data_IF_254061340337
#
_entry.id   IF_254061340337
#
_cell.length_a   1.000
_cell.length_b   1.000
_cell.length_c   1.000
_cell.angle_alpha   90.00
_cell.angle_beta   90.00
_cell.angle_gamma   90.00
#
_symmetry.space_group_name_H-M   'P 1'
#
loop_
_entity.id
_entity.type
_entity.pdbx_description
1 polymer ?
#
# COMPACT_ATOMS: atom_id res chain seq x y z
N UNK A 1 27.04 46.43 -25.59
CA UNK A 1 27.50 46.17 -24.53
C UNK A 1 27.31 44.88 -23.82
N UNK A 2 28.60 44.18 -24.13
CA UNK A 2 28.48 43.07 -23.58
C UNK A 2 28.53 42.42 -22.22
N UNK A 3 28.12 42.12 -21.02
CA UNK A 3 28.59 42.23 -20.03
C UNK A 3 29.43 40.58 -19.50
N UNK A 4 30.30 40.82 -18.48
CA UNK A 4 31.46 40.15 -17.95
C UNK A 4 31.13 38.97 -17.55
N UNK A 5 31.42 37.46 -18.08
CA UNK A 5 31.21 36.43 -17.31
C UNK A 5 32.32 36.50 -16.19
N UNK A 6 32.33 36.14 -14.51
CA UNK A 6 32.93 36.23 -13.84
C UNK A 6 33.14 34.86 -13.58
N UNK A 7 34.27 34.27 -13.99
CA UNK A 7 35.09 32.71 -13.72
C UNK A 7 34.82 32.69 -12.09
N UNK A 8 34.50 31.71 -11.31
CA UNK A 8 35.35 31.36 -10.23
C UNK A 8 36.05 30.24 -10.35
N UNK A 9 37.21 30.70 -9.59
CA UNK A 9 38.20 29.58 -8.91
C UNK A 9 38.14 28.02 -8.72
N UNK A 10 38.56 26.97 -9.40
CA UNK A 10 38.67 26.00 -8.86
C UNK A 10 39.42 25.95 -7.54
N UNK A 11 39.36 25.11 -6.53
CA UNK A 11 40.00 24.85 -5.39
C UNK A 11 41.10 23.35 -5.65
N UNK A 12 42.29 23.96 -5.61
CA UNK A 12 43.02 23.23 -5.66
C UNK A 12 43.23 21.99 -4.35
N UNK A 13 44.13 20.71 -5.38
CA UNK A 13 43.80 19.66 -4.42
C UNK A 13 45.37 19.59 -3.40
N UNK A 14 45.03 19.53 -2.22
CA UNK A 14 46.31 19.51 -0.95
C UNK A 14 45.62 19.49 0.26
N UNK A 15 47.18 18.07 0.60
CA UNK A 15 46.87 17.61 1.84
C UNK A 15 46.51 16.77 2.42
N UNK A 16 47.23 15.23 2.49
CA UNK A 16 47.50 14.51 3.63
C UNK A 16 46.96 14.73 5.15
N UNK A 17 46.25 14.08 5.73
CA UNK A 17 46.69 14.22 7.39
C UNK A 17 45.00 13.60 8.01
N UNK A 18 45.39 11.98 8.56
CA UNK A 18 44.75 12.04 9.85
C UNK A 18 43.57 10.96 9.91
N UNK A 19 43.76 9.31 9.88
CA UNK A 19 42.52 8.67 10.28
C UNK A 19 41.79 9.19 11.57
N UNK A 20 40.30 9.89 11.58
CA UNK A 20 39.42 9.81 12.75
C UNK A 20 38.67 8.61 12.40
N UNK A 21 38.75 7.47 12.93
CA UNK A 21 37.65 5.85 12.44
C UNK A 21 36.40 6.61 13.18
N UNK A 22 34.88 6.40 12.33
CA UNK A 22 33.68 6.47 12.92
C UNK A 22 33.52 5.99 13.74
N UNK A 23 32.76 6.34 14.71
CA UNK A 23 32.77 5.62 15.92
C UNK A 23 31.80 4.92 15.98
N UNK A 24 31.05 4.27 14.64
CA UNK A 24 29.72 3.86 14.40
C UNK A 24 30.35 1.95 14.61
N UNK A 25 31.68 1.89 13.76
CA UNK A 25 32.33 0.45 13.77
C UNK A 25 32.51 0.02 15.09
N UNK A 26 32.97 1.04 16.35
CA UNK A 26 33.28 -0.04 17.18
C UNK A 26 32.18 -0.48 18.44
N UNK A 27 30.59 -0.16 18.29
CA UNK A 27 29.48 -0.86 18.68
C UNK A 27 29.32 -2.48 18.26
N UNK A 28 29.49 -2.66 17.19
CA UNK A 28 29.18 -3.79 16.01
C UNK A 28 29.82 -4.62 17.19
N UNK A 29 31.46 -4.82 17.49
CA UNK A 29 32.15 -5.53 17.61
C UNK A 29 31.93 -5.98 19.14
N UNK A 30 31.12 -5.85 20.25
CA UNK A 30 30.80 -5.29 21.75
C UNK A 30 29.20 -6.48 21.54
N UNK A 31 28.36 -6.16 21.05
CA UNK A 31 27.34 -6.71 20.29
C UNK A 31 27.75 -8.20 20.34
N UNK A 32 28.44 -8.59 19.08
CA UNK A 32 29.19 -9.94 19.04
C UNK A 32 29.05 -10.98 20.19
N UNK A 33 29.87 -10.61 21.42
CA UNK A 33 30.76 -11.14 22.18
C UNK A 33 29.29 -11.39 23.37
N UNK A 34 28.02 -11.07 23.10
CA UNK A 34 27.07 -11.82 24.24
C UNK A 34 26.52 -12.54 23.56
N UNK A 35 25.92 -12.50 22.35
CA UNK A 35 25.12 -13.47 21.92
C UNK A 35 25.83 -15.21 21.79
N UNK A 36 27.33 -15.32 21.60
CA UNK A 36 28.15 -16.20 21.84
C UNK A 36 27.95 -17.64 22.89
N UNK A 37 26.94 -16.57 24.10
CA UNK A 37 27.07 -17.49 25.88
C UNK A 37 26.11 -18.19 25.46
N UNK A 38 24.84 -18.05 24.61
CA UNK A 38 23.52 -18.84 24.55
C UNK A 38 23.70 -20.35 23.70
N UNK A 39 24.62 -20.49 22.60
CA UNK A 39 24.65 -21.23 21.54
C UNK A 39 24.73 -22.51 22.47
N UNK A 40 23.60 -23.22 22.12
CA UNK A 40 24.50 -24.80 22.36
C UNK A 40 24.93 -25.12 21.30
N UNK A 41 26.29 -26.39 22.34
CA UNK A 41 27.11 -26.88 21.79
C UNK A 41 26.62 -28.08 20.82
N UNK A 42 26.32 -27.31 19.43
CA UNK A 42 26.14 -28.25 18.24
C UNK A 42 27.35 -28.64 17.74
N UNK A 43 27.89 -29.85 17.96
CA UNK A 43 28.90 -30.65 17.20
C UNK A 43 29.06 -30.31 15.98
N UNK A 44 30.77 -29.84 15.71
CA UNK A 44 31.39 -29.29 14.64
C UNK A 44 31.03 -30.42 13.15
N UNK A 45 29.95 -30.46 12.69
CA UNK A 45 29.97 -31.14 11.19
C UNK A 45 31.31 -30.33 10.50
N UNK A 46 32.16 -30.80 9.80
CA UNK A 46 32.65 -30.53 9.47
C UNK A 46 32.16 -30.62 7.98
N UNK A 47 31.65 -29.10 7.65
CA UNK A 47 31.35 -29.24 5.87
C UNK A 47 32.18 -29.01 5.25
N UNK A 48 32.26 -30.32 4.51
CA UNK A 48 33.29 -30.38 3.19
C UNK A 48 32.34 -29.79 2.62
N UNK A 49 33.06 -28.63 2.14
CA UNK A 49 33.07 -27.64 0.76
C UNK A 49 33.18 -28.69 -0.12
N UNK A 50 31.95 -28.50 -1.05
CA UNK A 50 32.44 -29.48 -2.49
C UNK A 50 33.56 -29.03 -3.47
N UNK A 51 34.67 -30.34 -3.72
CA UNK A 51 35.58 -29.89 -4.76
C UNK A 51 35.46 -29.42 -5.79
N UNK A 52 34.77 -28.21 -6.28
CA UNK A 52 34.17 -28.06 -7.64
C UNK A 52 33.22 -27.19 -7.79
N UNK A 53 33.60 -25.69 -6.94
CA UNK A 53 32.97 -24.52 -7.23
C UNK A 53 33.07 -23.88 -8.95
N UNK A 54 32.69 -24.42 -9.79
CA UNK A 54 32.85 -23.55 -11.25
C UNK A 54 32.91 -22.41 -10.48
N UNK A 55 33.93 -21.00 -10.70
CA UNK A 55 33.65 -19.78 -10.57
C UNK A 55 32.48 -19.40 -11.51
N UNK A 56 31.44 -18.87 -10.92
CA UNK A 56 30.06 -18.56 -11.00
C UNK A 56 30.17 -17.04 -11.50
N UNK A 57 30.34 -16.98 -12.92
CA UNK A 57 30.14 -15.22 -13.20
C UNK A 57 29.11 -14.82 -13.58
N UNK A 58 29.01 -14.09 -12.47
CA UNK A 58 27.64 -13.47 -11.64
C UNK A 58 27.72 -12.24 -12.96
N UNK A 59 28.21 -11.98 -13.95
CA UNK A 59 27.96 -10.92 -14.80
C UNK A 59 27.39 -11.22 -16.02
N UNK A 60 27.09 -12.64 -16.37
CA UNK A 60 26.08 -12.96 -17.30
C UNK A 60 24.79 -13.45 -16.83
N UNK A 61 23.62 -13.12 -17.42
CA UNK A 61 22.71 -13.16 -17.49
C UNK A 61 22.12 -15.04 -17.45
N UNK A 62 21.40 -15.43 -16.63
CA UNK A 62 21.38 -16.81 -17.04
C UNK A 62 19.68 -16.92 -17.06
N UNK A 63 18.57 -15.94 -17.07
CA UNK A 63 17.78 -16.38 -17.51
C UNK A 63 17.26 -16.16 -18.97
N UNK A 64 16.44 -16.32 -19.54
CA UNK A 64 16.11 -16.49 -21.04
C UNK A 64 15.53 -14.75 -21.29
N UNK A 65 16.16 -14.31 -22.70
CA UNK A 65 15.81 -12.86 -23.11
C UNK A 65 16.55 -12.06 -23.88
N UNK A 66 16.62 -11.29 -24.28
CA UNK A 66 17.84 -10.36 -24.69
C UNK A 66 18.16 -8.96 -23.98
N UNK A 67 17.23 -8.83 -22.97
CA UNK A 67 18.34 -7.72 -22.10
C UNK A 67 19.11 -8.02 -20.98
N UNK A 68 20.04 -6.70 -20.60
CA UNK A 68 21.63 -7.11 -20.61
C UNK A 68 21.49 -7.45 -18.70
N UNK A 69 20.95 -7.79 -18.28
CA UNK A 69 20.97 -8.21 -16.69
C UNK A 69 19.91 -9.05 -16.38
N UNK A 70 19.92 -10.54 -15.38
CA UNK A 70 18.41 -10.99 -15.35
C UNK A 70 17.69 -10.20 -14.36
N UNK A 71 18.32 -9.20 -13.91
CA UNK A 71 17.00 -8.21 -13.37
C UNK A 71 16.19 -7.57 -14.35
N UNK A 72 16.34 -6.97 -15.46
CA UNK A 72 15.70 -6.03 -16.57
C UNK A 72 14.96 -7.76 -17.51
N UNK A 73 15.59 -8.49 -17.42
CA UNK A 73 14.82 -9.93 -18.16
C UNK A 73 13.66 -10.32 -17.19
N UNK A 74 13.86 -10.37 -15.75
CA UNK A 74 12.43 -11.18 -15.18
C UNK A 74 12.04 -9.82 -14.43
N UNK A 75 12.36 -8.70 -14.63
CA UNK A 75 11.31 -7.51 -14.36
C UNK A 75 10.56 -7.30 -15.62
N UNK A 76 11.17 -7.29 -17.14
CA UNK A 76 10.67 -6.66 -18.45
C UNK A 76 10.66 -5.33 -17.99
N UNK A 77 11.87 -4.65 -17.51
CA UNK A 77 12.19 -3.12 -17.16
C UNK A 77 12.09 -2.28 -18.84
N UNK A 78 12.51 -3.00 -19.64
CA UNK A 78 12.47 -2.54 -21.01
C UNK A 78 11.23 -2.36 -21.71
N UNK A 79 10.15 -3.37 -21.79
CA UNK A 79 8.94 -3.11 -21.55
C UNK A 79 8.04 -2.43 -20.99
N UNK A 80 7.94 -2.54 -19.33
CA UNK A 80 7.49 -1.45 -18.71
C UNK A 80 7.60 -0.01 -19.17
N UNK A 81 8.84 0.43 -19.07
CA UNK A 81 9.51 1.67 -19.38
C UNK A 81 9.39 2.57 -20.51
N UNK A 82 8.55 1.19 -21.13
CA UNK A 82 8.83 1.80 -23.02
C UNK A 82 7.20 1.98 -23.34
N UNK A 83 6.02 1.55 -21.81
CA UNK A 83 4.95 2.27 -21.89
C UNK A 83 4.18 3.73 -22.07
N UNK A 84 5.13 4.23 -20.92
CA UNK A 84 4.75 5.88 -21.43
C UNK A 84 5.61 6.47 -22.61
N UNK A 85 4.55 7.56 -23.19
CA UNK A 85 4.76 8.48 -24.47
C UNK A 85 6.36 9.06 -24.21
N UNK A 86 7.04 9.13 -25.04
CA UNK A 86 8.19 9.81 -25.15
C UNK A 86 8.07 11.37 -24.74
N UNK A 87 8.78 12.05 -24.95
CA UNK A 87 9.27 13.63 -24.93
C UNK A 87 8.44 14.40 -26.58
N UNK A 88 8.71 13.29 -27.43
CA UNK A 88 8.10 13.58 -28.82
C UNK A 88 6.44 13.69 -28.61
N UNK A 89 6.36 13.19 -28.06
CA UNK A 89 4.41 12.81 -28.13
C UNK A 89 4.01 13.47 -26.80
N UNK A 90 4.21 13.93 -26.20
CA UNK A 90 3.95 15.00 -24.76
C UNK A 90 3.43 16.32 -25.52
N UNK A 91 2.18 16.10 -24.87
CA UNK A 91 1.27 17.46 -25.20
C UNK A 91 1.79 18.60 -23.79
N UNK A 92 2.60 18.22 -23.06
CA UNK A 92 3.14 18.50 -21.83
C UNK A 92 3.73 18.19 -21.26
N UNK A 93 5.10 18.25 -20.68
CA UNK A 93 5.99 17.77 -19.99
C UNK A 93 5.85 17.00 -18.70
N UNK A 94 4.74 17.28 -18.06
CA UNK A 94 3.88 16.47 -17.43
C UNK A 94 3.09 15.68 -17.10
N UNK A 95 2.50 15.41 -18.29
CA UNK A 95 2.21 14.52 -19.37
C UNK A 95 2.55 12.91 -18.90
N UNK A 96 3.91 13.16 -18.25
CA UNK A 96 4.62 11.77 -17.99
C UNK A 96 4.67 11.42 -16.26
N UNK A 97 4.53 12.51 -15.87
CA UNK A 97 4.01 12.59 -14.36
C UNK A 97 2.57 11.95 -13.98
N UNK A 98 1.68 12.76 -14.76
CA UNK A 98 0.27 12.01 -15.34
C UNK A 98 0.36 10.25 -15.41
N UNK A 99 0.86 10.30 -16.42
CA UNK A 99 0.62 8.40 -16.76
C UNK A 99 1.88 7.72 -15.55
N UNK A 100 2.81 8.21 -14.85
CA UNK A 100 3.24 7.10 -14.06
C UNK A 100 2.65 6.87 -12.40
N UNK A 101 1.91 8.20 -12.48
CA UNK A 101 1.37 7.77 -11.13
C UNK A 101 -0.24 6.87 -11.67
N UNK A 102 -0.51 7.13 -12.54
CA UNK A 102 -1.26 6.53 -13.14
C UNK A 102 -1.28 5.23 -13.08
N UNK A 103 -0.70 4.86 -13.71
CA UNK A 103 0.09 2.97 -14.11
C UNK A 103 0.69 2.34 -12.73
N UNK A 104 1.71 2.93 -12.58
CA UNK A 104 2.09 2.90 -10.64
C UNK A 104 0.86 2.54 -10.10
N UNK A 105 -0.03 3.48 -9.74
CA UNK A 105 -1.64 2.72 -8.95
C UNK A 105 -2.37 1.52 -9.39
N UNK A 106 -2.31 1.32 -10.68
CA UNK A 106 -2.49 0.00 -11.57
C UNK A 106 -1.83 -1.08 -10.91
N UNK A 107 -0.38 -1.03 -10.97
CA UNK A 107 0.32 -2.09 -10.52
C UNK A 107 0.15 -2.43 -8.79
N UNK A 108 -0.12 -1.42 -8.46
CA UNK A 108 -0.38 -1.52 -6.55
C UNK A 108 -1.78 -2.30 -6.80
N UNK A 109 -2.43 -1.64 -6.91
CA UNK A 109 -4.25 -2.36 -7.66
C UNK A 109 -4.16 -3.21 -7.76
N UNK A 110 -3.52 -3.85 -9.12
CA UNK A 110 -3.05 -5.44 -9.48
C UNK A 110 -2.88 -6.04 -8.16
N UNK A 111 -1.91 -5.86 -7.38
CA UNK A 111 -1.56 -6.77 -6.26
C UNK A 111 -2.27 -6.80 -5.18
N UNK A 112 -3.10 -5.24 -4.41
CA UNK A 112 -3.62 -5.47 -3.71
C UNK A 112 -5.04 -6.37 -4.04
N UNK A 113 -5.88 -6.77 -5.24
CA UNK A 113 -7.04 -7.04 -5.67
C UNK A 113 -6.65 -8.72 -5.28
N UNK A 114 -5.69 -9.01 -6.20
CA UNK A 114 -4.88 -10.22 -6.16
C UNK A 114 -4.63 -11.14 -4.92
N UNK A 115 -3.92 -10.13 -3.98
CA UNK A 115 -4.14 -11.05 -2.45
C UNK A 115 -5.31 -10.59 -1.64
N UNK A 116 -6.48 -9.69 -2.09
CA UNK A 116 -7.77 -9.91 -1.51
C UNK A 116 -8.40 -11.21 -1.95
N UNK A 117 -8.06 -11.82 -2.44
CA UNK A 117 -8.96 -12.29 -4.00
C UNK A 117 -8.16 -13.83 -3.32
N UNK A 118 -7.06 -13.99 -2.83
CA UNK A 118 -6.40 -15.30 -2.75
C UNK A 118 -6.90 -15.31 -0.59
N UNK A 119 -6.81 -13.88 -0.20
CA UNK A 119 -7.15 -13.97 1.11
C UNK A 119 -9.02 -14.87 1.31
N UNK A 120 -9.43 -14.08 0.22
CA UNK A 120 -10.84 -14.71 0.16
C UNK A 120 -11.07 -16.63 0.52
N UNK A 121 -10.31 -16.68 -0.43
CA UNK A 121 -9.97 -19.05 -0.89
C UNK A 121 -9.25 -19.02 1.00
N UNK A 122 -8.41 -18.48 1.05
CA UNK A 122 -7.55 -19.04 1.96
C UNK A 122 -8.78 -18.93 3.42
N UNK A 123 -9.59 -17.63 3.91
CA UNK A 123 -10.57 -17.73 4.94
C UNK A 123 -11.90 -18.86 4.92
N UNK A 124 -12.32 -18.72 3.16
CA UNK A 124 -12.89 -20.30 2.96
C UNK A 124 -11.94 -21.91 3.42
N UNK A 125 -11.10 -22.01 3.47
CA UNK A 125 -10.05 -22.82 3.43
C UNK A 125 -9.82 -22.95 4.77
N UNK A 126 -10.10 -21.90 5.97
CA UNK A 126 -9.88 -22.17 7.64
C UNK A 126 -8.38 -21.36 7.99
N UNK A 127 -7.78 -20.77 6.89
CA UNK A 127 -6.31 -20.89 7.11
C UNK A 127 -6.31 -18.87 7.24
N UNK A 128 -6.81 -18.58 8.50
CA UNK A 128 -7.14 -17.34 8.65
C UNK A 128 -5.95 -16.59 9.24
N UNK A 129 -4.44 -16.83 9.35
CA UNK A 129 -3.13 -16.46 9.65
C UNK A 129 -2.73 -16.39 8.25
N UNK A 130 -2.54 -16.77 7.19
CA UNK A 130 -2.40 -16.87 5.74
C UNK A 130 -2.90 -15.88 5.11
N UNK A 131 -4.48 -15.49 5.53
CA UNK A 131 -5.08 -14.69 4.84
C UNK A 131 -4.88 -13.01 5.57
N UNK A 132 -4.74 -12.70 6.66
CA UNK A 132 -4.63 -11.97 7.96
C UNK A 132 -3.21 -11.18 7.03
N UNK A 133 -2.01 -11.80 7.02
CA UNK A 133 -0.65 -11.64 5.92
C UNK A 133 -1.39 -10.80 4.65
N UNK A 134 -2.21 -11.70 4.07
CA UNK A 134 -2.61 -11.45 2.39
C UNK A 134 -3.24 -9.42 2.69
N UNK A 135 -4.32 -9.72 3.77
CA UNK A 135 -5.05 -8.63 3.64
C UNK A 135 -4.48 -7.25 4.31
N UNK A 136 -3.15 -7.65 5.05
CA UNK A 136 -2.24 -5.91 5.29
C UNK A 136 -1.82 -5.86 4.59
N UNK A 137 -1.26 -6.67 3.29
CA UNK A 137 -0.55 -6.21 2.29
C UNK A 137 -1.28 -5.71 1.44
N UNK A 138 -2.44 -6.15 1.13
CA UNK A 138 -3.94 -5.51 0.47
C UNK A 138 -3.98 -4.02 0.64
N UNK A 139 -3.89 -3.73 1.80
CA UNK A 139 -4.31 -2.40 2.68
C UNK A 139 -3.00 -1.31 2.86
N UNK A 140 -1.88 -2.11 2.76
CA UNK A 140 -0.95 -1.19 2.77
C UNK A 140 -0.93 -0.90 0.83
N UNK A 141 -1.12 -1.62 0.33
CA UNK A 141 -0.71 -1.22 -1.58
C UNK A 141 -2.08 -0.24 -1.40
N UNK A 142 -3.22 -0.85 -1.23
CA UNK A 142 -4.25 0.77 -1.29
C UNK A 142 -3.53 1.98 -0.97
N UNK A 143 -2.90 2.30 0.58
CA UNK A 143 -2.70 2.83 1.08
C UNK A 143 -1.30 3.81 0.17
N UNK A 144 -0.61 2.99 -0.23
CA UNK A 144 0.29 3.87 -0.96
C UNK A 144 0.12 4.74 -2.49
N UNK A 145 -1.21 4.35 -2.38
CA UNK A 145 -1.91 5.36 -4.00
C UNK A 145 -1.77 6.74 -3.29
N UNK A 146 -2.48 6.87 -1.89
CA UNK A 146 -3.06 8.05 -1.15
C UNK A 146 -1.75 8.77 -1.62
N UNK A 147 -0.10 8.93 -1.08
CA UNK A 147 1.12 9.45 -1.18
C UNK A 147 1.53 9.59 -2.38
N UNK A 148 0.86 8.80 -3.48
CA UNK A 148 0.85 9.11 -5.81
C UNK A 148 0.26 10.15 -5.87
N UNK A 149 -1.04 9.70 -5.42
CA UNK A 149 -1.93 11.50 -5.48
C UNK A 149 -1.52 12.50 -5.65
N UNK A 150 -0.60 12.90 -4.26
CA UNK A 150 -0.39 14.34 -4.10
C UNK A 150 1.25 14.68 -5.29
N UNK A 151 1.69 13.33 -5.72
CA UNK A 151 2.54 13.89 -7.01
C UNK A 151 1.45 14.42 -8.24
N UNK A 152 0.18 14.61 -8.46
CA UNK A 152 -0.05 15.46 -9.29
C UNK A 152 -0.30 17.09 -9.03
N UNK A 153 -0.63 16.85 -7.86
CA UNK A 153 -0.65 18.63 -7.69
C UNK A 153 0.50 19.25 -7.64
N UNK A 154 1.71 18.78 -8.25
CA UNK A 154 2.75 19.91 -9.07
C UNK A 154 2.42 20.05 -9.75
N UNK A 155 1.46 19.38 -11.35
CA UNK A 155 0.33 20.09 -12.19
C UNK A 155 0.15 21.21 -12.26
N UNK A 156 -0.02 22.21 -12.91
CA UNK A 156 -0.56 24.05 -12.41
C UNK A 156 -1.97 22.91 -12.90
N UNK A 157 -2.79 24.18 -12.59
CA UNK A 157 -4.31 23.71 -13.26
C UNK A 157 -4.34 24.00 -14.45
N UNK A 158 -3.56 25.13 -14.67
CA UNK A 158 -3.97 25.10 -16.53
C UNK A 158 -2.97 24.85 -17.15
N UNK A 159 -1.52 24.07 -16.79
CA UNK A 159 -0.80 23.43 -18.10
C UNK A 159 -1.94 21.62 -17.69
N UNK A 160 -2.69 21.56 -16.60
CA UNK A 160 -3.02 20.32 -16.84
C UNK A 160 -4.46 20.23 -18.10
N UNK A 161 -5.29 21.55 -18.16
CA UNK A 161 -5.29 21.13 -19.31
C UNK A 161 -5.81 21.04 -20.51
N UNK A 162 -4.00 21.28 -21.04
CA UNK A 162 -3.30 20.80 -22.27
C UNK A 162 -3.56 19.19 -22.13
N UNK A 163 -3.27 18.65 -20.99
CA UNK A 163 -2.99 16.92 -20.71
C UNK A 163 -4.56 16.51 -20.85
N UNK A 164 -5.57 17.13 -20.01
CA UNK A 164 -6.91 16.76 -20.22
C UNK A 164 -7.29 16.90 -21.63
N UNK A 165 -7.20 17.76 -22.09
CA UNK A 165 -7.67 17.58 -23.30
C UNK A 165 -7.32 16.69 -24.26
N UNK A 166 -6.43 15.72 -24.05
CA UNK A 166 -5.61 14.51 -25.28
C UNK A 166 -6.09 13.09 -24.30
N UNK A 167 -6.68 13.10 -23.15
CA UNK A 167 -7.17 12.15 -22.32
C UNK A 167 -8.63 11.69 -22.92
N UNK A 168 -9.33 11.61 -23.90
CA UNK A 168 -10.51 11.91 -24.64
C UNK A 168 -11.84 11.51 -23.49
N UNK A 169 -12.03 10.53 -23.88
CA UNK A 169 -13.36 10.14 -22.35
C UNK A 169 -12.57 9.68 -21.80
N UNK A 170 -11.23 8.65 -21.01
CA UNK A 170 -10.65 8.58 -20.19
C UNK A 170 -11.16 9.16 -19.18
N UNK A 171 -11.63 8.45 -17.65
CA UNK A 171 -11.79 8.43 -16.44
C UNK A 171 -11.25 7.96 -15.71
N UNK A 172 -11.31 8.20 -14.27
CA UNK A 172 -10.78 6.74 -13.22
C UNK A 172 -11.60 6.07 -13.02
N UNK A 173 -13.04 6.16 -13.20
CA UNK A 173 -14.02 5.11 -12.92
C UNK A 173 -13.86 3.96 -13.83
N UNK A 174 -13.13 4.41 -15.02
CA UNK A 174 -12.55 3.31 -16.18
C UNK A 174 -11.36 2.37 -15.37
N UNK A 175 -10.55 2.31 -14.39
CA UNK A 175 -9.81 1.96 -13.77
C UNK A 175 -9.78 0.21 -13.54
N UNK A 176 -8.91 -0.67 -14.40
CA UNK A 176 -9.65 -1.71 -14.00
C UNK A 176 -9.15 -2.43 -12.87
N UNK A 177 -8.17 -1.88 -11.84
CA UNK A 177 -7.42 -1.96 -10.32
C UNK A 177 -8.39 -2.15 -9.53
N UNK A 178 -9.35 -0.80 -9.76
CA UNK A 178 -10.42 -0.52 -8.88
C UNK A 178 -11.94 -1.36 -8.95
N UNK A 179 -12.18 -1.40 -10.51
CA UNK A 179 -12.99 -2.25 -10.66
C UNK A 179 -13.03 -4.13 -10.24
N UNK A 180 -11.78 -4.40 -10.19
CA UNK A 180 -11.20 -5.52 -9.69
C UNK A 180 -11.07 -5.71 -7.85
N UNK A 181 -10.85 -4.76 -7.42
CA UNK A 181 -10.78 -4.67 -6.30
C UNK A 181 -12.20 -4.88 -5.59
N UNK A 182 -13.63 -3.94 -6.23
CA UNK A 182 -14.66 -4.14 -6.60
C UNK A 182 -15.57 -5.30 -6.29
N UNK A 183 -15.07 -6.05 -7.19
CA UNK A 183 -15.30 -6.80 -7.51
C UNK A 183 -14.86 -8.73 -6.68
N UNK A 184 -14.18 -8.24 -5.98
CA UNK A 184 -13.51 -9.32 -4.60
C UNK A 184 -13.66 -8.98 -3.38
N UNK A 185 -14.21 -7.82 -3.19
CA UNK A 185 -14.74 -7.44 -2.07
C UNK A 185 -15.70 -7.85 -1.32
N UNK A 186 -16.61 -8.15 -2.01
CA UNK A 186 -18.39 -8.94 -1.57
C UNK A 186 -17.98 -10.19 -1.13
N UNK A 187 -16.75 -11.26 -1.87
CA UNK A 187 -17.10 -12.42 -1.73
C UNK A 187 -15.71 -12.74 -0.40
N UNK A 188 -15.01 -11.21 -0.46
CA UNK A 188 -14.53 -11.54 0.97
C UNK A 188 -14.85 -11.35 2.26
N UNK A 189 -16.08 -10.61 2.08
CA UNK A 189 -17.06 -10.25 3.28
C UNK A 189 -17.74 -11.59 3.36
N UNK A 190 -18.13 -12.31 2.59
CA UNK A 190 -18.82 -12.98 1.94
C UNK A 190 -18.42 -14.66 3.06
N UNK A 191 -16.60 -14.31 3.01
CA UNK A 191 -15.93 -15.60 3.06
C UNK A 191 -15.68 -15.24 5.21
N UNK A 192 -15.37 -14.09 5.22
CA UNK A 192 -15.52 -13.58 6.74
C UNK A 192 -17.00 -14.05 7.31
N UNK A 193 -18.24 -13.58 7.01
CA UNK A 193 -19.17 -14.21 7.62
C UNK A 193 -19.65 -15.54 7.96
N UNK A 194 -19.18 -15.77 6.91
CA UNK A 194 -19.16 -17.62 6.50
C UNK A 194 -18.11 -18.31 7.91
N UNK A 195 -17.02 -17.57 8.54
CA UNK A 195 -16.74 -18.41 9.38
C UNK A 195 -17.12 -17.74 10.49
N UNK A 196 -17.14 -16.59 10.63
CA UNK A 196 -18.08 -16.13 11.85
C UNK A 196 -18.98 -16.89 12.32
N UNK A 197 -20.04 -16.95 11.04
CA UNK A 197 -21.16 -17.67 11.37
C UNK A 197 -21.00 -19.07 12.15
N UNK A 198 -19.93 -19.68 11.65
CA UNK A 198 -19.67 -21.47 11.73
C UNK A 198 -19.14 -21.22 12.94
N UNK A 199 -18.63 -20.36 13.81
CA UNK A 199 -18.13 -20.01 15.15
C UNK A 199 -19.36 -19.85 15.96
N UNK A 200 -20.45 -19.54 15.65
CA UNK A 200 -22.01 -19.46 16.09
C UNK A 200 -21.45 -17.93 16.92
N UNK A 201 -20.97 -16.94 16.14
CA UNK A 201 -20.61 -15.88 16.84
C UNK A 201 -21.82 -14.54 15.95
N UNK A 202 -22.30 -13.31 16.95
CA UNK A 202 -22.94 -12.52 16.37
C UNK A 202 -21.63 -11.53 15.86
N UNK A 203 -21.75 -10.38 15.13
CA UNK A 203 -21.04 -9.47 15.34
C UNK A 203 -20.40 -8.61 16.44
N UNK A 204 -21.69 -8.12 17.24
CA UNK A 204 -21.07 -7.59 18.66
C UNK A 204 -20.64 -8.83 19.53
N UNK A 205 -21.24 -10.08 19.23
CA UNK A 205 -20.29 -11.06 20.22
C UNK A 205 -18.91 -10.94 20.40
N UNK A 206 -18.60 -10.89 18.89
CA UNK A 206 -17.02 -11.43 18.07
C UNK A 206 -16.41 -9.71 18.55
N UNK A 207 -17.17 -8.72 18.97
CA UNK A 207 -16.28 -7.58 19.51
C UNK A 207 -16.21 -7.71 21.19
N UNK A 208 -16.89 -8.50 21.71
CA UNK A 208 -16.97 -8.41 23.35
C UNK A 208 -16.03 -9.55 23.67
N UNK A 209 -16.22 -10.67 22.39
CA UNK A 209 -15.09 -11.83 23.18
C UNK A 209 -13.60 -12.13 22.19
N UNK A 210 -13.37 -10.86 21.39
CA UNK A 210 -12.13 -10.76 20.94
C UNK A 210 -11.11 -11.47 21.15
N UNK A 211 -10.60 -11.62 22.37
CA UNK A 211 -9.50 -11.82 23.06
C UNK A 211 -9.53 -13.73 22.63
N UNK A 212 -10.85 -13.96 22.81
CA UNK A 212 -11.37 -15.37 22.91
C UNK A 212 -11.45 -16.35 21.44
N UNK A 213 -11.55 -15.23 20.37
CA UNK A 213 -11.33 -15.44 19.18
C UNK A 213 -10.79 -14.38 18.37
N UNK A 214 -9.58 -14.06 18.61
CA UNK A 214 -8.81 -13.17 18.30
C UNK A 214 -8.55 -13.03 16.67
N UNK A 215 -8.08 -14.05 15.95
CA UNK A 215 -7.85 -14.29 14.65
C UNK A 215 -8.77 -13.85 13.57
N UNK A 216 -10.61 -13.94 14.22
CA UNK A 216 -11.80 -13.57 13.66
C UNK A 216 -11.78 -11.76 14.00
N UNK A 217 -11.12 -11.79 15.49
CA UNK A 217 -11.20 -10.39 15.65
C UNK A 217 -10.44 -9.27 14.70
N UNK A 218 -9.26 -10.15 14.79
CA UNK A 218 -8.09 -9.01 13.32
C UNK A 218 -8.81 -9.50 11.78
N UNK A 219 -9.22 -10.42 11.76
CA UNK A 219 -9.87 -10.42 10.48
C UNK A 219 -11.29 -9.41 10.49
N UNK A 220 -11.97 -9.07 11.22
CA UNK A 220 -12.99 -8.57 10.68
C UNK A 220 -12.38 -7.02 10.55
N UNK A 221 -10.93 -6.22 11.78
CA UNK A 221 -10.50 -5.37 11.84
C UNK A 221 -9.49 -5.20 10.31
N UNK A 222 -9.20 -5.70 9.79
CA UNK A 222 -8.07 -6.02 8.40
C UNK A 222 -9.43 -5.73 7.28
N UNK A 223 -10.71 -6.19 7.34
CA UNK A 223 -11.64 -5.67 6.24
C UNK A 223 -12.15 -4.60 6.54
N UNK A 224 -12.42 -4.00 7.83
CA UNK A 224 -12.32 -2.21 7.82
C UNK A 224 -11.00 -1.26 7.76
N UNK A 225 -9.58 -2.20 8.06
CA UNK A 225 -8.29 -1.15 7.44
C UNK A 225 -8.16 -0.97 5.92
N UNK A 226 -8.85 -2.12 4.94
CA UNK A 226 -8.62 -2.22 3.77
C UNK A 226 -9.76 -1.47 3.30
N UNK A 227 -11.12 -0.85 3.80
CA UNK A 227 -12.59 -0.07 3.38
C UNK A 227 -11.69 1.37 4.09
N UNK A 228 -11.19 1.41 4.95
CA UNK A 228 -10.73 2.86 5.64
C UNK A 228 -9.69 3.23 4.22
N UNK A 229 -8.83 2.26 4.08
CA UNK A 229 -7.61 2.98 3.11
C UNK A 229 -8.42 3.51 1.68
N UNK A 230 -9.24 2.70 1.46
CA UNK A 230 -10.29 3.24 0.12
C UNK A 230 -10.74 4.32 0.30
N UNK A 231 -11.40 4.62 1.65
CA UNK A 231 -11.95 5.64 1.68
C UNK A 231 -10.73 7.43 1.94
N UNK A 232 -9.87 6.40 2.93
CA UNK A 232 -9.09 7.82 2.38
C UNK A 232 -8.51 7.98 1.37
N UNK A 233 -8.63 7.04 0.05
CA UNK A 233 -7.96 7.42 -1.40
C UNK A 233 -8.96 8.34 -1.64
N UNK A 234 -10.25 7.90 -2.01
CA UNK A 234 -11.21 8.23 -2.43
C UNK A 234 -11.78 10.11 -1.83
N UNK A 235 -11.30 10.37 -0.67
CA UNK A 235 -11.27 11.50 0.01
C UNK A 235 -10.10 12.72 -0.34
N UNK A 236 -8.95 11.65 -0.47
CA UNK A 236 -7.59 12.16 -1.55
C UNK A 236 -8.11 13.05 -3.04
N UNK A 237 -8.33 11.92 -3.29
CA UNK A 237 -8.35 11.55 -4.94
C UNK A 237 -9.46 13.02 -5.79
N UNK A 238 -10.67 13.06 -4.34
CA UNK A 238 -11.66 14.44 -4.73
C UNK A 238 -11.04 15.87 -4.17
N UNK A 239 -10.25 15.48 -3.23
CA UNK A 239 -9.41 16.83 -2.91
C UNK A 239 -8.25 17.44 -3.89
N UNK A 240 -7.63 16.24 -4.67
CA UNK A 240 -6.63 16.65 -5.87
C UNK A 240 -7.90 16.85 -7.27
N UNK A 241 -8.61 16.27 -7.54
CA UNK A 241 -9.77 16.38 -8.63
C UNK A 241 -9.89 18.13 -8.34
N UNK A 242 -10.51 18.53 -7.23
CA UNK A 242 -11.14 19.48 -6.63
C UNK A 242 -10.42 20.89 -7.25
N UNK A 243 -8.96 20.78 -6.81
CA UNK A 243 -7.61 21.50 -6.50
C UNK A 243 -7.22 21.88 -8.40
N UNK A 244 -7.11 20.82 -9.05
CA UNK A 244 -6.41 20.88 -10.25
C UNK A 244 -7.80 21.48 -11.57
N UNK A 245 -8.65 20.82 -11.35
CA UNK A 245 -9.91 21.48 -11.67
C UNK A 245 -11.08 21.88 -11.66
N UNK A 246 -11.82 21.83 -10.13
CA UNK A 246 -12.45 22.60 -9.68
C UNK A 246 -13.52 21.44 -9.39
N UNK A 247 -14.73 21.83 -8.35
CA UNK A 247 -15.47 21.17 -7.80
C UNK A 247 -16.86 21.28 -8.47
N UNK A 248 -16.94 22.21 -9.17
CA UNK A 248 -18.67 22.94 -9.80
C UNK A 248 -18.04 22.57 -11.31
N UNK A 249 -17.35 21.32 -11.85
CA UNK A 249 -17.22 21.33 -13.47
C UNK A 249 -17.09 19.72 -13.27
N UNK A 250 -17.26 19.17 -14.67
CA UNK A 250 -17.44 17.97 -14.73
C UNK A 250 -15.96 17.00 -15.45
N UNK A 251 -16.08 16.07 -15.13
CA UNK A 251 -15.16 15.42 -15.33
C UNK A 251 -15.32 14.96 -17.18
N UNK A 252 -14.05 14.20 -17.47
CA UNK A 252 -14.12 14.10 -19.05
C UNK A 252 -15.38 12.86 -19.66
N UNK A 253 -15.56 12.30 -18.87
CA UNK A 253 -17.07 11.61 -19.03
C UNK A 253 -18.39 11.99 -18.97
N UNK A 254 -17.95 13.50 -18.80
CA UNK A 254 -19.46 14.04 -18.29
C UNK A 254 -20.12 14.11 -16.88
N UNK A 255 -19.33 13.20 -16.04
CA UNK A 255 -19.79 12.80 -14.17
C UNK A 255 -19.05 14.11 -13.94
N UNK A 256 -20.25 15.07 -13.08
CA UNK A 256 -19.50 16.17 -12.08
C UNK A 256 -18.50 15.63 -10.58
N UNK A 257 -17.88 16.53 -10.44
CA UNK A 257 -16.93 16.31 -9.86
C UNK A 257 -17.72 16.14 -8.21
N UNK A 258 -18.79 16.95 -7.91
CA UNK A 258 -19.19 16.41 -6.72
C UNK A 258 -19.86 15.02 -6.31
N UNK A 259 -19.90 14.67 -7.33
CA UNK A 259 -20.38 13.06 -7.08
C UNK A 259 -19.02 12.24 -6.47
N UNK A 260 -17.89 12.57 -7.01
CA UNK A 260 -16.60 11.88 -6.20
C UNK A 260 -16.89 12.60 -4.57
N UNK A 261 -16.82 13.22 -4.28
CA UNK A 261 -17.42 14.19 -2.83
C UNK A 261 -18.57 12.57 -2.03
N UNK A 262 -19.57 12.60 -2.93
CA UNK A 262 -20.31 11.35 -2.07
C UNK A 262 -20.01 10.21 -2.34
N UNK A 263 -18.74 9.64 -2.60
CA UNK A 263 -18.50 8.32 -2.45
C UNK A 263 -17.69 8.57 -1.41
N UNK A 264 -16.83 8.97 -1.13
CA UNK A 264 -15.62 9.29 0.25
C UNK A 264 -16.27 8.49 1.54
N UNK A 265 -17.51 8.61 1.57
CA UNK A 265 -18.06 7.73 2.75
C UNK A 265 -18.89 6.60 2.44
N UNK A 266 -18.31 6.18 1.01
CA UNK A 266 -19.02 4.47 1.11
C UNK A 266 -18.21 3.60 1.53
N UNK A 267 -18.93 2.66 2.05
CA UNK A 267 -18.27 1.50 3.09
C UNK A 267 -18.57 0.25 2.29
N UNK A 268 -17.46 -0.73 1.79
CA UNK A 268 -17.78 -2.42 1.68
C UNK A 268 -18.49 -3.00 2.40
N UNK A 269 -17.94 -2.89 4.05
CA UNK A 269 -18.54 -3.20 4.62
C UNK A 269 -19.42 -2.96 5.92
N UNK A 270 -20.80 -2.27 5.36
CA UNK A 270 -21.51 -1.18 6.08
C UNK A 270 -21.70 -1.89 7.56
N UNK A 271 -21.79 -2.99 7.85
CA UNK A 271 -22.66 -3.73 9.11
C UNK A 271 -21.41 -3.86 10.10
N UNK A 272 -19.87 -3.89 9.44
CA UNK A 272 -18.92 -3.94 10.61
C UNK A 272 -18.69 -2.33 11.06
N UNK A 273 -19.20 -1.03 10.37
CA UNK A 273 -18.87 -0.23 10.68
C UNK A 273 -19.95 0.31 11.67
N UNK A 274 -21.49 -0.15 11.14
CA UNK A 274 -22.55 -0.38 12.19
C UNK A 274 -22.32 -0.69 13.63
N UNK A 275 -21.70 -1.98 13.62
CA UNK A 275 -21.73 -2.59 14.50
C UNK A 275 -20.87 -1.89 16.51
N UNK A 276 -20.14 -0.70 15.97
CA UNK A 276 -19.76 -0.15 16.72
C UNK A 276 -20.54 0.92 17.48
N UNK A 277 -21.17 1.35 17.03
CA UNK A 277 -23.08 1.94 17.17
C UNK A 277 -23.55 0.99 18.34
N UNK A 278 -23.68 -0.59 17.84
CA UNK A 278 -24.20 -1.37 19.26
C UNK A 278 -23.70 -1.26 19.65
N UNK A 279 -22.27 -1.44 19.86
CA UNK A 279 -21.23 -1.54 20.98
C UNK A 279 -21.06 -1.21 21.98
N UNK A 280 -21.30 0.45 21.57
CA UNK A 280 -21.33 1.89 22.31
C UNK A 280 -23.01 1.80 23.46
N UNK A 281 -24.08 1.20 22.69
CA UNK A 281 -24.75 0.93 23.15
C UNK A 281 -24.99 0.28 24.01
N UNK A 282 -24.74 -1.00 23.53
CA UNK A 282 -24.76 -2.10 25.03
C UNK A 282 -23.33 -1.33 26.43
N UNK A 283 -22.51 -0.53 26.32
CA UNK A 283 -21.70 -0.33 27.08
C UNK A 283 -22.33 0.61 27.76
N UNK A 284 -23.14 1.58 27.12
CA UNK A 284 -24.03 2.94 28.09
C UNK A 284 -24.95 1.82 28.90
N UNK A 285 -25.53 0.74 28.61
CA UNK A 285 -26.46 0.15 29.03
C UNK A 285 -25.82 -0.77 30.35
N UNK A 286 -24.48 -1.31 30.53
CA UNK A 286 -24.11 -2.16 31.55
C UNK A 286 -23.69 -1.40 32.73
N UNK A 287 -23.08 -0.18 32.20
CA UNK A 287 -23.06 1.62 33.46
C UNK A 287 -24.11 1.91 34.02
N UNK A 288 -25.38 1.71 32.94
CA UNK A 288 -26.57 2.35 33.28
C UNK A 288 -27.45 1.00 34.82
N UNK A 289 -26.94 -0.15 34.82
CA UNK A 289 -27.61 -1.14 34.98
C UNK A 289 -26.84 -1.22 36.43
N UNK A 290 -25.52 -1.13 36.53
CA UNK A 290 -24.89 -1.43 37.52
C UNK A 290 -24.65 0.06 38.52
N UNK A 291 -25.34 0.82 38.63
CA UNK A 291 -25.57 1.92 39.41
C UNK A 291 -26.82 2.19 40.18
N UNK A 292 -28.01 1.32 39.28
CA UNK A 292 -29.11 0.58 40.39
C UNK A 292 -29.15 -0.45 41.32
N UNK A 293 -27.62 -1.08 41.31
CA UNK A 293 -27.51 -2.17 42.36
C UNK A 293 -26.58 -1.65 43.88
N UNK A 294 -26.19 -0.53 44.43
CA UNK A 294 -25.43 0.00 44.97
C UNK A 294 -26.34 1.40 45.89
N UNK A 295 -27.25 1.12 45.68
CA UNK A 295 -28.62 2.49 46.23
C UNK A 295 -29.25 1.58 47.88
N UNK A 296 -29.04 0.31 48.07
CA UNK A 296 -30.03 -0.27 49.13
C UNK A 296 -28.68 -1.19 50.23
N UNK A 297 -28.74 0.04 51.29
CA UNK A 297 -28.43 -0.59 52.24
C UNK A 297 -28.20 0.63 53.07
N UNK A 298 -28.64 1.08 53.82
CA UNK A 298 -28.71 1.40 55.22
C UNK A 298 -29.57 1.42 56.14
#
# INVERSE_FOLDING_TARGET
MPDELVERPRPEPGGEGGGRGLPFLRRVGEEVSHAAKYAPAMAAHEVQQPENQQEVDYGQPILPGGAASDYERYLSTDELLSLQKGPKEWVHRDELLFQVTHQSSELWLKLSWSDAEEAARLIEGGDLQAALRLLKRASLCVRFLVPQLEMLEHISPWEYQEIRNVLGHGSGFDSPGWSELRRVLPRLGQAFHSVRRKAGLSLADLYVQGRDHEHLYQLAESLIELDEQAQLWRMRHYQIVARVIGDQVVGTQGTPVELLGRLVTKTSYPELWEVRNELTALSKAEVSGGEGLSGGQD
#
